data_IF_686986467028
#
_entry.id   IF_686986467028
#
_cell.length_a   1.000
_cell.length_b   1.000
_cell.length_c   1.000
_cell.angle_alpha   90.00
_cell.angle_beta   90.00
_cell.angle_gamma   90.00
#
_symmetry.space_group_name_H-M   'P 1'
#
loop_
_entity.id
_entity.type
_entity.pdbx_description
1 polymer ?
#
# COMPACT_ATOMS: atom_id res chain seq x y z
N UNK A 1 -9.43 -55.20 -7.61
CA UNK A 1 -9.44 -53.86 -6.24
C UNK A 1 -8.51 -52.96 -6.14
N UNK A 2 -7.08 -52.65 -6.11
CA UNK A 2 -6.30 -52.06 -6.01
C UNK A 2 -6.48 -50.59 -7.29
N UNK A 3 -6.97 -51.24 -8.59
CA UNK A 3 -7.39 -49.76 -9.44
C UNK A 3 -8.11 -49.11 -8.88
N UNK A 4 -9.62 -49.43 -8.52
CA UNK A 4 -11.01 -48.70 -8.22
C UNK A 4 -10.59 -47.81 -6.98
N UNK A 5 -9.43 -48.19 -6.38
CA UNK A 5 -9.28 -47.73 -4.85
C UNK A 5 -8.07 -46.29 -5.39
N UNK A 6 -7.45 -46.59 -6.37
CA UNK A 6 -6.41 -45.08 -7.25
C UNK A 6 -7.33 -44.48 -7.52
N UNK A 7 -8.41 -44.77 -8.12
CA UNK A 7 -9.07 -44.23 -9.32
C UNK A 7 -10.33 -43.06 -8.17
N UNK A 8 -10.80 -43.93 -7.11
CA UNK A 8 -11.67 -43.21 -6.13
C UNK A 8 -10.64 -42.04 -4.95
N UNK A 9 -9.87 -42.64 -4.68
CA UNK A 9 -8.59 -41.59 -4.06
C UNK A 9 -8.05 -40.28 -4.66
N UNK A 10 -7.59 -40.37 -6.25
CA UNK A 10 -7.75 -39.43 -7.24
C UNK A 10 -9.07 -38.41 -7.39
N UNK A 11 -10.13 -38.91 -7.57
CA UNK A 11 -11.21 -38.15 -7.68
C UNK A 11 -11.87 -37.08 -6.22
N UNK A 12 -11.67 -37.88 -5.31
CA UNK A 12 -11.82 -37.17 -3.78
C UNK A 12 -10.47 -35.96 -3.83
N UNK A 13 -9.30 -36.19 -3.97
CA UNK A 13 -8.42 -35.30 -4.22
C UNK A 13 -8.68 -34.60 -4.86
N UNK A 14 -9.22 -34.07 -6.37
CA UNK A 14 -9.74 -33.67 -7.36
C UNK A 14 -10.89 -32.65 -6.48
N UNK A 15 -11.32 -32.96 -6.29
CA UNK A 15 -12.77 -32.42 -5.63
C UNK A 15 -12.63 -31.53 -4.36
N UNK A 16 -11.35 -31.72 -3.47
CA UNK A 16 -11.07 -30.77 -2.64
C UNK A 16 -10.32 -29.35 -3.62
N UNK A 17 -9.61 -29.41 -4.68
CA UNK A 17 -9.09 -28.34 -5.10
C UNK A 17 -10.55 -27.52 -5.47
N UNK A 18 -11.38 -27.82 -5.72
CA UNK A 18 -12.43 -26.98 -6.49
C UNK A 18 -13.24 -25.93 -4.95
N UNK A 19 -12.96 -26.33 -4.11
CA UNK A 19 -13.21 -25.55 -2.73
C UNK A 19 -12.54 -24.36 -2.29
N UNK A 20 -11.31 -24.35 -3.18
CA UNK A 20 -10.31 -22.92 -2.78
C UNK A 20 -10.72 -21.25 -2.76
N UNK A 21 -11.80 -21.33 -3.77
CA UNK A 21 -11.49 -20.13 -4.44
C UNK A 21 -12.90 -19.34 -4.13
N UNK A 22 -13.72 -19.69 -3.20
CA UNK A 22 -14.82 -18.65 -2.82
C UNK A 22 -14.96 -18.19 -1.66
N UNK A 23 -14.38 -17.03 -1.47
CA UNK A 23 -14.46 -15.96 -0.59
C UNK A 23 -16.15 -15.41 -0.66
N UNK A 24 -17.13 -15.30 -0.27
CA UNK A 24 -18.29 -14.66 -0.22
C UNK A 24 -17.61 -13.36 -0.33
N UNK A 25 -18.22 -12.29 -1.23
CA UNK A 25 -18.08 -10.85 -1.09
C UNK A 25 -18.53 -10.43 0.42
N UNK A 26 -17.75 -9.01 0.78
CA UNK A 26 -17.90 -8.67 1.92
C UNK A 26 -18.77 -7.49 1.44
N UNK A 27 -19.86 -6.87 2.19
CA UNK A 27 -20.46 -5.97 1.80
C UNK A 27 -20.50 -4.67 2.50
N UNK A 28 -19.87 -3.27 2.64
CA UNK A 28 -20.16 -2.35 3.64
C UNK A 28 -21.54 -1.47 3.36
N UNK A 29 -22.40 -1.37 4.46
CA UNK A 29 -23.48 -0.03 3.94
C UNK A 29 -23.43 1.34 4.34
N UNK A 30 -22.29 2.07 4.96
CA UNK A 30 -21.88 2.94 5.29
C UNK A 30 -20.34 3.48 4.68
N UNK A 31 -20.44 2.26 4.72
CA UNK A 31 -18.55 2.54 4.22
C UNK A 31 -17.25 0.99 4.66
N UNK A 32 -16.24 0.77 3.77
CA UNK A 32 -15.61 0.21 3.59
C UNK A 32 -14.00 0.01 3.34
N UNK A 33 -13.34 -0.10 4.38
CA UNK A 33 -11.78 -0.10 4.32
C UNK A 33 -10.98 -1.85 3.93
N UNK A 34 -10.41 -1.67 3.06
CA UNK A 34 -9.37 -2.83 3.14
C UNK A 34 -7.79 -2.24 3.08
N UNK A 35 -7.35 -2.83 3.85
CA UNK A 35 -5.79 -2.87 4.00
C UNK A 35 -5.36 -4.09 4.36
N UNK A 36 -3.93 -4.45 4.15
CA UNK A 36 -2.75 -5.65 4.71
C UNK A 36 -2.87 -5.50 6.05
N UNK A 37 -3.29 -4.99 6.81
CA UNK A 37 -3.46 -4.95 8.42
C UNK A 37 -5.11 -4.35 9.15
N UNK A 38 -5.36 -5.67 10.26
CA UNK A 38 -6.60 -4.96 10.44
C UNK A 38 -6.60 -4.21 11.51
N UNK A 39 -5.31 -3.72 11.81
CA UNK A 39 -5.18 -2.78 12.72
C UNK A 39 -5.59 -1.49 12.35
N UNK A 40 -4.75 -1.26 11.00
CA UNK A 40 -4.46 -0.11 9.99
C UNK A 40 -6.33 0.22 9.47
N UNK A 41 -6.91 -0.92 9.09
CA UNK A 41 -7.91 -1.19 8.35
C UNK A 41 -9.30 -0.34 9.74
N UNK A 42 -8.84 -0.72 11.14
CA UNK A 42 -9.41 -0.46 12.54
C UNK A 42 -9.61 1.07 12.55
N UNK A 43 -8.42 1.59 12.42
CA UNK A 43 -7.97 3.03 12.35
C UNK A 43 -8.63 4.09 11.22
N UNK A 44 -9.01 3.39 9.93
CA UNK A 44 -9.74 3.95 9.24
C UNK A 44 -11.11 3.99 9.35
N UNK A 45 -11.74 2.94 9.94
CA UNK A 45 -12.85 2.60 10.11
C UNK A 45 -13.38 3.82 11.15
N UNK A 46 -12.51 3.87 12.71
CA UNK A 46 -12.72 4.91 13.37
C UNK A 46 -12.96 6.27 12.91
N UNK A 47 -12.21 6.58 11.89
CA UNK A 47 -12.42 7.89 11.28
C UNK A 47 -13.80 8.17 10.46
N UNK A 48 -13.94 7.15 9.97
CA UNK A 48 -14.71 7.26 9.15
C UNK A 48 -16.32 7.50 10.49
N UNK A 49 -16.41 6.81 11.25
CA UNK A 49 -17.34 6.61 12.14
C UNK A 49 -17.37 8.10 12.99
N UNK A 50 -16.67 8.84 13.12
CA UNK A 50 -16.26 10.07 13.82
C UNK A 50 -16.74 11.12 12.36
N UNK A 51 -17.25 10.91 11.42
CA UNK A 51 -17.78 11.61 9.92
C UNK A 51 -16.55 12.13 9.05
N UNK A 52 -15.77 11.29 9.13
CA UNK A 52 -14.23 11.73 8.56
C UNK A 52 -14.26 10.97 7.24
N UNK A 53 -14.27 12.05 5.82
CA UNK A 53 -14.70 11.36 4.61
C UNK A 53 -13.56 10.11 4.14
N UNK A 54 -13.40 9.84 3.21
CA UNK A 54 -12.71 8.78 2.37
C UNK A 54 -11.27 9.13 2.43
N UNK A 55 -10.65 10.77 2.41
CA UNK A 55 -9.27 10.78 2.24
C UNK A 55 -8.62 10.93 3.77
N UNK A 56 -9.38 11.05 4.66
CA UNK A 56 -9.33 11.38 6.48
C UNK A 56 -9.28 9.62 6.53
N UNK A 57 -10.00 8.60 5.91
CA UNK A 57 -9.87 7.58 6.34
C UNK A 57 -8.54 6.72 6.09
N UNK A 58 -8.33 7.23 4.35
CA UNK A 58 -7.02 6.64 3.69
C UNK A 58 -5.49 7.11 4.61
N UNK A 59 -5.71 8.72 5.11
CA UNK A 59 -4.43 9.21 5.61
C UNK A 59 -4.56 8.36 6.89
N UNK A 60 -5.39 8.32 7.63
CA UNK A 60 -5.18 7.29 9.10
C UNK A 60 -4.70 6.13 8.92
N UNK A 61 -5.20 5.22 7.79
CA UNK A 61 -4.68 4.17 7.42
C UNK A 61 -3.21 3.84 7.16
N UNK A 62 -2.52 5.18 6.03
CA UNK A 62 -1.40 5.22 5.70
C UNK A 62 -0.62 5.76 6.99
N UNK A 63 -1.05 6.14 7.60
CA UNK A 63 -0.05 6.26 8.93
C UNK A 63 -0.09 5.01 9.80
N UNK A 64 -1.35 4.77 10.33
CA UNK A 64 -1.46 3.18 10.73
C UNK A 64 -0.15 1.85 10.33
N UNK A 65 -0.28 1.59 9.08
CA UNK A 65 0.46 0.87 8.10
C UNK A 65 2.37 1.07 8.12
N UNK A 66 2.77 2.73 8.72
CA UNK A 66 3.68 2.59 8.74
C UNK A 66 4.09 1.87 10.30
N UNK A 67 3.43 1.43 11.44
CA UNK A 67 3.43 0.95 12.33
C UNK A 67 3.52 -0.37 12.11
N UNK A 68 2.04 -0.92 11.58
CA UNK A 68 1.56 -2.57 11.83
C UNK A 68 2.37 -3.00 10.20
N UNK A 69 2.35 -2.25 9.29
CA UNK A 69 2.68 -3.19 8.32
C UNK A 69 4.64 -2.20 7.47
N UNK A 70 5.72 -1.80 8.58
CA UNK A 70 6.38 -0.78 8.19
C UNK A 70 7.41 -1.61 6.73
N UNK A 71 7.28 -2.75 6.64
CA UNK A 71 7.86 -3.25 5.76
C UNK A 71 7.53 -2.52 4.14
N UNK A 72 6.30 -2.87 4.12
CA UNK A 72 5.29 -1.61 2.62
C UNK A 72 4.78 -0.57 3.02
N UNK A 73 4.43 -0.39 4.07
CA UNK A 73 3.76 0.52 3.95
C UNK A 73 4.37 1.97 5.19
N UNK A 74 5.80 2.32 5.11
CA UNK A 74 6.75 3.18 5.99
C UNK A 74 6.36 4.67 5.36
N UNK A 75 6.54 5.57 6.64
CA UNK A 75 7.14 6.87 6.60
C UNK A 75 8.74 7.34 5.43
N UNK A 76 9.08 6.06 5.36
CA UNK A 76 10.41 6.07 4.58
C UNK A 76 10.01 6.21 3.14
N UNK A 77 8.44 5.73 2.41
CA UNK A 77 8.89 5.45 1.39
C UNK A 77 8.07 6.88 0.73
N UNK A 78 7.04 6.38 -0.16
CA UNK A 78 6.17 7.50 -0.93
C UNK A 78 5.06 5.98 -1.48
N UNK A 79 4.13 6.91 -2.39
CA UNK A 79 2.81 6.07 -2.85
C UNK A 79 2.18 7.33 -3.67
N UNK A 80 1.00 6.51 -4.54
CA UNK A 80 0.04 7.18 -5.53
C UNK A 80 -1.37 7.22 -4.77
N UNK A 81 -1.97 8.00 -4.55
CA UNK A 81 -3.30 8.35 -4.19
C UNK A 81 -4.46 8.86 -5.45
N UNK A 82 -5.43 7.92 -5.94
CA UNK A 82 -6.75 8.18 -6.81
C UNK A 82 -7.94 8.12 -6.03
N UNK A 83 -8.40 9.05 -5.97
CA UNK A 83 -9.81 9.31 -5.06
C UNK A 83 -10.73 9.86 -6.31
N UNK A 84 -12.14 9.29 -5.95
CA UNK A 84 -13.22 10.01 -6.44
C UNK A 84 -14.21 10.02 -5.41
N UNK A 85 -14.30 11.53 -5.46
CA UNK A 85 -14.97 12.33 -3.74
C UNK A 85 -16.54 12.34 -4.06
N UNK A 86 -17.58 12.05 -2.94
CA UNK A 86 -18.99 11.79 -3.39
C UNK A 86 -19.78 13.37 -4.29
N UNK A 87 -19.21 14.57 -4.35
CA UNK A 87 -19.38 15.31 -5.35
C UNK A 87 -18.89 15.26 -6.63
N UNK A 88 -18.57 14.08 -7.03
CA UNK A 88 -18.08 13.88 -8.04
C UNK A 88 -16.88 14.26 -8.75
N UNK A 89 -15.93 15.29 -8.00
CA UNK A 89 -14.59 15.75 -8.11
C UNK A 89 -13.60 14.17 -8.37
N UNK A 90 -12.80 13.93 -9.01
CA UNK A 90 -11.77 13.50 -8.86
C UNK A 90 -10.36 13.74 -9.17
N UNK A 91 -9.73 13.10 -8.10
CA UNK A 91 -8.13 13.41 -8.26
C UNK A 91 -6.40 12.55 -8.20
N UNK A 92 -5.85 12.72 -7.76
CA UNK A 92 -4.72 12.19 -8.33
C UNK A 92 -3.82 12.72 -7.95
N UNK A 93 -2.90 11.78 -6.40
CA UNK A 93 -1.31 12.61 -5.70
C UNK A 93 -0.49 11.73 -5.72
N UNK A 94 0.50 12.09 -6.70
CA UNK A 94 2.30 11.50 -6.86
C UNK A 94 2.94 12.14 -5.67
N UNK A 95 3.19 11.12 -5.06
CA UNK A 95 4.22 11.07 -3.63
C UNK A 95 5.27 10.26 -3.34
N UNK A 96 5.72 9.95 -5.08
CA UNK A 96 6.64 8.72 -4.47
C UNK A 96 7.90 9.44 -4.35
N UNK A 97 8.83 8.58 -3.77
CA UNK A 97 10.10 9.15 -3.31
C UNK A 97 10.63 9.90 -4.78
N UNK A 98 11.69 10.76 -4.15
CA UNK A 98 12.33 11.67 -5.33
C UNK A 98 14.01 11.31 -5.48
N UNK A 99 14.67 11.35 -6.71
CA UNK A 99 16.45 11.40 -5.95
C UNK A 99 16.62 12.88 -5.20
N UNK A 100 17.52 12.41 -3.91
CA UNK A 100 17.85 13.68 -3.79
C UNK A 100 18.99 14.78 -4.91
N UNK A 101 18.74 16.01 -4.50
CA UNK A 101 19.15 16.65 -5.35
C UNK A 101 20.88 16.87 -5.70
N UNK A 102 21.38 16.29 -5.04
CA UNK A 102 23.25 15.89 -5.37
C UNK A 102 22.73 14.80 -6.35
N UNK A 103 21.70 14.07 -6.73
CA UNK A 103 21.98 12.92 -7.27
C UNK A 103 22.30 13.22 -9.12
N UNK A 104 23.12 12.58 -9.77
CA UNK A 104 23.62 12.89 -11.28
C UNK A 104 23.71 11.64 -11.48
N UNK A 105 24.21 11.19 -13.11
CA UNK A 105 23.71 10.17 -14.16
C UNK A 105 25.12 9.06 -13.83
N UNK A 106 25.88 9.84 -12.64
CA UNK A 106 27.30 8.96 -12.52
C UNK A 106 28.09 8.84 -10.76
N UNK A 107 26.61 8.98 -10.21
CA UNK A 107 26.13 8.87 -9.16
C UNK A 107 27.53 7.69 -8.47
N UNK A 108 27.08 6.60 -8.98
CA UNK A 108 27.37 5.40 -8.46
C UNK A 108 28.49 5.01 -9.64
N UNK A 109 29.39 5.44 -10.19
CA UNK A 109 30.66 5.22 -11.24
C UNK A 109 31.82 5.72 -10.22
N UNK A 110 33.09 5.30 -10.52
CA UNK A 110 34.31 5.83 -10.23
C UNK A 110 34.45 6.78 -11.45
N UNK A 111 36.04 7.19 -11.13
CA UNK A 111 36.45 8.59 -11.90
C UNK A 111 36.57 7.27 -13.83
N UNK A 112 36.93 6.15 -13.91
CA UNK A 112 37.25 5.17 -14.78
C UNK A 112 36.17 5.03 -15.26
N UNK A 113 34.44 5.46 -14.99
CA UNK A 113 33.37 5.22 -15.48
C UNK A 113 32.66 3.75 -15.04
N UNK A 114 33.68 2.70 -14.17
CA UNK A 114 32.96 1.64 -13.74
C UNK A 114 32.04 1.52 -12.30
N UNK A 115 31.34 0.83 -12.10
CA UNK A 115 30.35 0.83 -11.07
C UNK A 115 31.11 0.49 -9.93
N UNK A 116 30.91 1.29 -8.98
CA UNK A 116 31.64 1.22 -7.50
C UNK A 116 30.31 -0.12 -6.90
N UNK A 117 31.09 -1.16 -6.69
CA UNK A 117 30.19 -2.44 -5.80
C UNK A 117 29.59 -2.16 -4.72
N UNK A 118 28.18 -2.21 -4.41
CA UNK A 118 27.28 -2.17 -3.73
C UNK A 118 27.06 -0.92 -3.02
N UNK A 119 27.29 0.56 -4.04
CA UNK A 119 27.42 1.62 -3.35
C UNK A 119 25.82 2.11 -3.37
N UNK A 120 25.04 1.59 -4.99
CA UNK A 120 23.81 2.17 -5.12
C UNK A 120 23.11 1.16 -3.86
N UNK A 121 23.12 -0.04 -3.69
CA UNK A 121 22.44 -0.63 -2.19
C UNK A 121 22.87 -0.52 -0.75
N UNK A 122 24.05 0.04 -0.73
CA UNK A 122 24.02 -0.18 0.61
C UNK A 122 24.98 1.48 1.50
N UNK A 123 24.64 2.76 0.54
CA UNK A 123 25.73 3.88 0.49
C UNK A 123 24.03 4.66 0.99
N UNK A 124 24.18 5.36 1.81
CA UNK A 124 23.70 7.35 2.42
C UNK A 124 22.96 7.76 0.20
N UNK A 125 24.21 7.84 -0.76
CA UNK A 125 23.57 8.31 -2.11
C UNK A 125 22.74 7.23 -2.49
N UNK A 126 22.19 6.05 -2.58
CA UNK A 126 20.96 5.21 -2.77
C UNK A 126 19.67 5.11 -2.47
N UNK A 127 19.53 6.42 -1.01
CA UNK A 127 18.43 7.07 -0.36
C UNK A 127 17.51 7.78 -1.30
N UNK A 128 16.67 7.53 -1.67
CA UNK A 128 15.00 8.19 -2.34
C UNK A 128 15.09 9.50 -0.92
N UNK A 129 14.76 10.27 -1.74
CA UNK A 129 13.58 11.46 -0.43
C UNK A 129 12.78 10.93 0.11
N UNK A 130 11.89 11.05 0.98
CA UNK A 130 10.58 10.09 0.99
C UNK A 130 9.59 11.00 0.46
N UNK A 131 8.35 10.51 0.19
CA UNK A 131 7.36 11.44 -0.06
C UNK A 131 5.73 11.07 0.92
N UNK A 132 5.73 10.27 1.46
CA UNK A 132 4.72 9.76 2.47
C UNK A 132 3.91 10.46 3.22
N UNK A 133 4.62 10.94 4.19
CA UNK A 133 4.35 12.03 5.51
C UNK A 133 3.62 13.53 4.77
N UNK A 134 4.84 14.05 3.50
CA UNK A 134 4.26 15.00 2.70
C UNK A 134 2.63 15.02 2.02
N UNK A 135 2.82 13.73 1.31
CA UNK A 135 1.58 12.98 0.49
C UNK A 135 0.59 13.35 1.39
N UNK A 136 0.57 12.39 2.33
CA UNK A 136 -0.78 12.07 3.30
C UNK A 136 -0.96 13.81 3.92
N UNK A 137 -0.14 14.34 4.00
CA UNK A 137 -0.19 15.73 4.91
C UNK A 137 -1.21 16.23 4.03
N UNK A 138 -0.88 16.27 3.00
CA UNK A 138 -1.44 17.76 1.45
C UNK A 138 -3.24 16.75 1.25
N UNK A 139 -3.04 15.33 1.26
CA UNK A 139 -4.12 14.77 0.81
C UNK A 139 -5.51 15.22 1.61
N UNK A 140 -4.81 15.50 2.96
CA UNK A 140 -5.76 15.59 4.75
C UNK A 140 -5.79 17.07 4.17
N UNK A 141 -4.93 18.36 3.92
CA UNK A 141 -5.35 19.77 3.69
C UNK A 141 -5.78 19.88 2.71
N UNK A 142 -5.92 19.23 1.44
CA UNK A 142 -6.75 19.47 0.14
C UNK A 142 -7.78 19.07 0.16
N UNK A 143 -8.35 17.75 0.51
CA UNK A 143 -9.53 17.19 0.42
C UNK A 143 -10.01 16.57 1.57
N UNK A 144 -9.55 16.70 2.56
CA UNK A 144 -9.80 16.23 4.28
C UNK A 144 -11.46 16.93 4.34
N UNK A 145 -12.18 16.43 5.44
CA UNK A 145 -13.57 16.68 5.83
C UNK A 145 -12.91 17.89 6.49
N UNK A 146 -12.03 18.31 6.91
CA UNK A 146 -11.99 19.27 8.05
C UNK A 146 -12.66 19.30 9.38
N UNK A 147 -12.90 17.60 9.65
CA UNK A 147 -14.09 17.51 10.59
C UNK A 147 -12.95 16.46 11.79
N UNK A 148 -11.86 15.76 11.07
CA UNK A 148 -11.47 15.24 12.31
C UNK A 148 -9.69 15.57 11.94
#
# INVERSE_FOLDING_TARGET
MKQIHIVFTTFIFSFQLLTAANSNPVFGENGMIVSTSKQASEAGIQILKKGGNAVDAAVAVGFALAVTSSSNGNIGGGGFMVAAMANGETFTLDHREKAPATAHRDLFLNDSGNVIPGMSLFSRAGSGVPGTVDGLIRALEDHGSGKI
#
